data_IF_258577720942
#
_entry.id   IF_258577720942
#
_cell.length_a   1.000
_cell.length_b   1.000
_cell.length_c   1.000
_cell.angle_alpha   90.00
_cell.angle_beta   90.00
_cell.angle_gamma   90.00
#
_symmetry.space_group_name_H-M   'P 1'
#
loop_
_entity.id
_entity.type
_entity.pdbx_description
1 polymer ?
#
# COMPACT_ATOMS: atom_id res chain seq x y z
N UNK A 1 30.67 41.94 11.83
CA UNK A 1 29.87 41.07 13.63
C UNK A 1 28.71 40.21 12.86
N UNK A 2 28.08 41.26 11.75
CA UNK A 2 26.56 40.32 11.18
C UNK A 2 26.72 39.05 11.18
N UNK A 3 27.52 38.58 10.45
CA UNK A 3 27.47 37.48 9.53
C UNK A 3 27.59 35.75 10.13
N UNK A 4 28.45 36.34 11.43
CA UNK A 4 28.49 34.57 12.58
C UNK A 4 26.72 34.78 13.34
N UNK A 5 26.14 35.59 13.53
CA UNK A 5 24.88 35.70 14.43
C UNK A 5 23.15 35.18 13.11
N UNK A 6 23.97 35.56 11.98
CA UNK A 6 22.58 34.73 10.99
C UNK A 6 22.89 33.44 10.53
N UNK A 7 24.14 33.15 10.33
CA UNK A 7 24.27 31.46 10.44
C UNK A 7 23.76 31.20 11.68
N UNK A 8 24.17 31.17 12.50
CA UNK A 8 23.73 30.48 14.02
C UNK A 8 22.11 30.06 13.72
N UNK A 9 21.61 31.36 13.70
CA UNK A 9 20.20 31.94 13.65
C UNK A 9 19.80 30.73 12.16
N UNK A 10 20.43 30.09 11.33
CA UNK A 10 19.63 29.78 10.04
C UNK A 10 19.82 28.19 10.85
N UNK A 11 21.35 27.99 10.97
CA UNK A 11 21.22 26.53 12.05
C UNK A 11 20.50 26.25 13.28
N UNK A 12 20.09 27.14 13.64
CA UNK A 12 19.04 26.88 14.74
C UNK A 12 17.68 26.63 14.09
N UNK A 13 17.40 27.48 13.00
CA UNK A 13 16.19 27.14 11.94
C UNK A 13 16.07 25.93 11.67
N UNK A 14 17.58 25.09 10.83
CA UNK A 14 17.55 24.19 9.92
C UNK A 14 17.15 22.90 11.00
N UNK A 15 17.72 22.75 12.35
CA UNK A 15 17.62 22.13 13.63
C UNK A 15 16.66 21.57 13.79
N UNK A 16 15.74 22.66 14.00
CA UNK A 16 14.32 22.59 14.52
C UNK A 16 13.35 22.00 13.34
N UNK A 17 13.83 22.45 12.13
CA UNK A 17 12.77 21.95 11.04
C UNK A 17 13.18 20.71 10.55
N UNK A 18 14.26 19.97 10.92
CA UNK A 18 15.09 18.52 10.90
C UNK A 18 14.20 17.94 12.01
N UNK A 19 14.31 18.57 13.32
CA UNK A 19 13.41 18.01 14.54
C UNK A 19 11.82 17.78 14.14
N UNK A 20 10.87 18.85 13.65
CA UNK A 20 9.73 19.26 13.36
C UNK A 20 10.11 17.41 12.27
N UNK A 21 10.42 17.91 11.71
CA UNK A 21 10.27 16.34 9.97
C UNK A 21 10.04 15.21 10.28
N UNK A 22 11.49 15.10 11.55
CA UNK A 22 11.43 13.81 11.91
C UNK A 22 10.07 13.77 13.05
N UNK A 23 9.90 14.23 13.75
CA UNK A 23 8.67 13.82 14.81
C UNK A 23 7.29 13.83 14.04
N UNK A 24 7.28 14.38 13.10
CA UNK A 24 5.88 14.37 11.75
C UNK A 24 6.25 13.04 11.62
N UNK A 25 7.28 12.53 11.12
CA UNK A 25 7.23 11.32 10.38
C UNK A 25 7.50 9.67 11.53
N UNK A 26 7.46 10.05 12.72
CA UNK A 26 7.55 9.41 13.78
C UNK A 26 5.93 9.09 13.97
N UNK A 27 5.76 10.20 13.74
CA UNK A 27 3.69 10.08 14.07
C UNK A 27 3.20 9.56 13.37
N UNK A 28 3.33 9.58 11.70
CA UNK A 28 2.92 9.16 10.71
C UNK A 28 3.34 7.62 10.31
N UNK A 29 4.28 7.11 11.10
CA UNK A 29 4.75 5.37 11.22
C UNK A 29 3.44 4.93 12.41
N UNK A 30 3.39 5.72 13.74
CA UNK A 30 3.36 4.96 14.66
C UNK A 30 0.96 5.22 14.00
N UNK A 31 0.49 6.07 13.63
CA UNK A 31 -0.85 6.53 12.86
C UNK A 31 -0.89 5.39 11.91
N UNK A 32 0.14 4.52 10.94
CA UNK A 32 0.62 3.61 10.06
C UNK A 32 0.00 2.16 10.83
N UNK A 33 1.28 2.03 11.83
CA UNK A 33 1.10 0.73 12.66
C UNK A 33 -0.20 0.63 13.42
N UNK A 34 -0.84 1.72 14.18
CA UNK A 34 -1.82 1.70 14.35
C UNK A 34 -2.84 1.17 13.73
N UNK A 35 -3.29 1.78 12.62
CA UNK A 35 -3.97 0.96 11.15
C UNK A 35 -3.70 -0.16 10.82
N UNK A 36 -2.47 -0.52 11.00
CA UNK A 36 -2.48 -2.25 10.89
C UNK A 36 -2.58 -3.27 11.69
N UNK A 37 -2.16 -2.74 12.84
CA UNK A 37 -2.60 -3.49 14.15
C UNK A 37 -4.46 -3.62 14.12
N UNK A 38 -5.39 -2.26 14.05
CA UNK A 38 -6.70 -2.78 13.74
C UNK A 38 -7.34 -3.74 12.48
N UNK A 39 -6.25 -3.51 11.20
CA UNK A 39 -6.63 -4.37 10.41
C UNK A 39 -5.88 -5.85 10.68
N UNK A 40 -5.33 -6.22 11.46
CA UNK A 40 -4.95 -7.65 11.89
C UNK A 40 -5.83 -7.70 12.92
N UNK A 41 -6.46 -7.31 13.66
CA UNK A 41 -7.52 -7.43 14.67
C UNK A 41 -8.70 -8.17 14.08
N UNK A 42 -9.29 -7.04 13.03
CA UNK A 42 -10.86 -7.13 11.80
C UNK A 42 -10.43 -8.08 11.44
N UNK A 43 -8.87 -8.53 11.09
CA UNK A 43 -9.20 -9.58 10.01
C UNK A 43 -9.48 -11.17 10.51
N UNK A 44 -8.70 -11.16 11.93
CA UNK A 44 -9.03 -12.31 13.17
C UNK A 44 -10.34 -11.96 13.58
N UNK A 45 -11.19 -11.46 14.01
CA UNK A 45 -12.49 -11.52 14.10
C UNK A 45 -13.22 -11.91 12.48
N UNK A 46 -12.94 -11.46 11.35
CA UNK A 46 -13.60 -12.04 10.16
C UNK A 46 -13.29 -13.47 10.27
N UNK A 47 -11.92 -13.72 10.34
CA UNK A 47 -11.60 -15.21 10.07
C UNK A 47 -12.28 -16.44 10.71
N UNK A 48 -12.71 -15.53 12.85
CA UNK A 48 -13.24 -16.34 13.77
C UNK A 48 -14.71 -16.91 13.35
N UNK A 49 -15.46 -15.46 12.49
CA UNK A 49 -16.70 -15.98 11.29
C UNK A 49 -16.68 -16.37 10.30
N UNK A 50 -15.59 -17.01 9.60
CA UNK A 50 -15.27 -17.33 8.18
C UNK A 50 -15.96 -18.89 8.40
N UNK A 51 -17.39 -19.32 8.53
CA UNK A 51 -17.73 -20.47 8.22
C UNK A 51 -17.85 -20.66 6.35
N UNK A 52 -17.76 -21.85 6.10
CA UNK A 52 -17.93 -22.40 4.94
C UNK A 52 -19.25 -22.17 4.35
N UNK A 53 -19.74 -22.37 3.15
CA UNK A 53 -21.25 -22.43 3.04
C UNK A 53 -21.81 -23.23 3.51
N UNK A 54 -22.81 -22.91 4.72
CA UNK A 54 -23.23 -23.71 5.39
C UNK A 54 -25.28 -23.71 4.63
N UNK A 55 -26.07 -24.63 5.04
CA UNK A 55 -27.11 -24.48 4.52
C UNK A 55 -28.06 -23.74 5.68
N UNK A 56 -29.00 -22.71 4.86
CA UNK A 56 -29.33 -21.70 5.36
C UNK A 56 -28.87 -20.09 5.31
N UNK A 57 -27.20 -19.90 4.78
CA UNK A 57 -26.42 -18.96 5.00
C UNK A 57 -26.98 -18.27 3.27
N UNK A 58 -26.72 -17.08 3.43
CA UNK A 58 -27.23 -16.43 2.62
C UNK A 58 -26.14 -16.36 1.26
N UNK A 59 -26.01 -16.67 0.16
CA UNK A 59 -25.31 -16.55 -0.91
C UNK A 59 -24.60 -15.91 -0.80
N UNK A 60 -23.27 -15.96 -1.18
CA UNK A 60 -22.22 -14.75 -1.73
C UNK A 60 -22.21 -14.20 -2.39
N UNK A 61 -22.51 -12.81 -1.97
CA UNK A 61 -23.27 -11.25 -3.47
C UNK A 61 -21.77 -11.21 -4.42
N UNK A 62 -22.57 -11.35 -5.76
CA UNK A 62 -21.61 -10.88 -7.00
C UNK A 62 -21.63 -9.65 -7.22
N UNK A 63 -20.15 -9.38 -6.67
CA UNK A 63 -19.53 -7.68 -6.57
C UNK A 63 -18.86 -7.57 -8.18
N UNK A 64 -19.23 -8.38 -9.43
CA UNK A 64 -19.02 -8.22 -10.98
C UNK A 64 -17.30 -8.04 -10.75
N UNK A 65 -16.72 -8.93 -10.06
CA UNK A 65 -15.37 -8.90 -9.61
C UNK A 65 -14.42 -8.66 -10.98
N UNK A 66 -14.65 -9.63 -11.74
CA UNK A 66 -13.80 -9.31 -13.08
C UNK A 66 -14.31 -8.23 -14.02
N UNK A 67 -15.64 -7.75 -13.92
CA UNK A 67 -15.74 -6.38 -14.61
C UNK A 67 -14.80 -5.15 -14.05
N UNK A 68 -14.94 -5.11 -12.61
CA UNK A 68 -14.46 -4.06 -11.96
C UNK A 68 -12.86 -4.24 -12.09
N UNK A 69 -12.38 -5.58 -12.46
CA UNK A 69 -11.01 -5.50 -12.91
C UNK A 69 -10.04 -4.95 -14.28
N UNK A 70 -11.31 -5.75 -15.35
CA UNK A 70 -11.18 -5.28 -16.73
C UNK A 70 -11.74 -3.95 -16.47
N UNK A 71 -12.16 -2.98 -16.06
CA UNK A 71 -12.32 -1.37 -16.31
C UNK A 71 -11.36 -0.99 -15.19
N UNK A 72 -10.73 -1.41 -14.64
CA UNK A 72 -9.46 -0.41 -13.52
C UNK A 72 -8.03 -0.85 -14.57
N UNK A 73 -8.27 -2.21 -15.91
CA UNK A 73 -7.17 -1.93 -16.38
C UNK A 73 -7.15 -1.22 -17.77
N UNK A 74 -8.82 -0.71 -17.71
CA UNK A 74 -8.64 0.69 -18.74
C UNK A 74 -8.32 1.72 -18.25
N UNK A 75 -8.23 1.65 -16.86
CA UNK A 75 -8.61 2.84 -16.05
C UNK A 75 -6.80 3.63 -15.93
N UNK A 76 -6.25 2.44 -15.90
CA UNK A 76 -4.63 2.51 -15.33
C UNK A 76 -3.56 2.26 -15.90
N UNK A 77 -3.74 1.03 -16.18
CA UNK A 77 -2.56 -0.71 -16.31
C UNK A 77 -2.37 -1.06 -17.37
N UNK A 78 -3.34 0.05 -18.86
CA UNK A 78 -2.87 -0.30 -20.18
C UNK A 78 -2.60 0.71 -20.92
N UNK A 79 -1.45 0.35 -21.83
CA UNK A 79 -0.74 2.11 -22.50
C UNK A 79 -1.27 2.75 -23.09
N UNK A 80 -2.83 2.72 -23.61
CA UNK A 80 -3.94 3.68 -23.87
C UNK A 80 -4.91 3.97 -22.36
N UNK A 81 -4.32 3.69 -21.60
CA UNK A 81 -5.18 4.02 -20.28
C UNK A 81 -5.81 5.72 -20.22
N UNK A 82 -7.32 5.21 -19.80
CA UNK A 82 -8.19 6.68 -19.51
C UNK A 82 -7.23 7.56 -18.54
N UNK A 83 -6.59 7.15 -17.51
CA UNK A 83 -6.04 8.09 -17.04
C UNK A 83 -4.28 8.19 -17.05
N UNK A 84 -3.95 9.49 -17.28
CA UNK A 84 -2.24 9.93 -16.91
C UNK A 84 -1.28 9.54 -16.34
N UNK A 85 -0.32 9.24 -16.11
CA UNK A 85 0.61 9.15 -15.18
C UNK A 85 0.62 10.28 -13.87
N UNK A 86 -0.12 11.54 -14.15
CA UNK A 86 -0.35 12.18 -13.49
C UNK A 86 -1.37 11.97 -12.43
N UNK A 87 -2.34 11.31 -12.74
CA UNK A 87 -3.73 11.00 -12.00
C UNK A 87 -3.22 9.94 -11.48
N UNK A 88 -2.27 8.88 -11.79
CA UNK A 88 -1.95 7.60 -11.28
C UNK A 88 -1.21 7.99 -9.99
N UNK A 89 -0.24 8.75 -10.31
CA UNK A 89 0.68 9.38 -8.94
C UNK A 89 -0.47 10.01 -8.14
N UNK A 90 -1.11 11.13 -8.24
CA UNK A 90 -2.24 11.46 -7.27
C UNK A 90 -2.73 10.36 -6.81
N UNK A 91 -3.08 9.51 -7.19
CA UNK A 91 -4.34 7.99 -6.39
C UNK A 91 -3.51 7.32 -5.88
N UNK A 92 -2.52 6.79 -6.43
CA UNK A 92 -1.26 5.87 -5.84
C UNK A 92 -0.56 6.18 -4.88
N UNK A 93 0.02 7.83 -5.10
CA UNK A 93 1.24 8.39 -4.65
C UNK A 93 2.68 7.62 -4.85
N UNK A 94 2.60 7.22 -5.70
CA UNK A 94 3.69 6.40 -6.63
C UNK A 94 3.54 6.58 -7.69
N UNK A 95 4.82 6.55 -8.60
CA UNK A 95 4.74 6.47 -9.74
C UNK A 95 4.72 4.82 -10.22
N UNK A 96 4.15 4.90 -12.06
CA UNK A 96 3.38 3.82 -12.28
C UNK A 96 4.87 2.65 -12.47
N UNK A 97 5.95 2.55 -12.41
CA UNK A 97 7.14 2.00 -13.16
C UNK A 97 7.66 1.29 -11.00
N UNK A 98 7.30 2.24 -10.15
CA UNK A 98 7.73 1.80 -8.85
C UNK A 98 6.25 0.75 -8.28
N UNK A 99 5.33 1.13 -8.65
CA UNK A 99 4.53 0.20 -8.16
C UNK A 99 4.40 -0.92 -9.20
N UNK A 100 4.89 -1.03 -10.61
CA UNK A 100 4.78 -2.39 -11.30
C UNK A 100 6.03 -2.92 -10.67
N UNK A 101 7.14 -2.58 -10.32
CA UNK A 101 8.86 -3.02 -9.67
C UNK A 101 7.70 -4.07 -8.35
N UNK A 102 7.44 -2.84 -7.16
CA UNK A 102 6.47 -3.82 -6.14
C UNK A 102 5.85 -4.96 -5.87
N UNK A 103 4.97 -4.78 -7.36
CA UNK A 103 3.36 -5.71 -7.18
C UNK A 103 4.40 -6.80 -8.02
N UNK A 104 5.14 -6.57 -8.92
CA UNK A 104 6.60 -8.17 -9.34
C UNK A 104 6.94 -8.67 -8.79
N UNK A 105 7.77 -7.61 -7.24
CA UNK A 105 8.43 -8.49 -6.69
C UNK A 105 7.64 -9.29 -5.39
N UNK A 106 6.52 -8.80 -5.04
CA UNK A 106 5.77 -9.61 -3.98
C UNK A 106 4.88 -10.67 -4.73
N UNK A 107 4.59 -10.56 -5.88
CA UNK A 107 3.66 -11.60 -6.88
C UNK A 107 4.59 -12.36 -6.86
N UNK A 108 6.47 -12.27 -7.40
CA UNK A 108 7.22 -13.48 -7.04
C UNK A 108 7.39 -13.86 -5.38
N UNK A 109 7.23 -13.47 -4.10
CA UNK A 109 7.59 -13.37 -3.25
C UNK A 109 6.21 -14.55 -2.74
N UNK A 110 4.53 -13.94 -2.37
CA UNK A 110 3.55 -14.38 -2.45
C UNK A 110 2.75 -14.58 -3.21
N UNK A 111 2.70 -16.13 -3.58
CA UNK A 111 1.71 -16.97 -4.74
C UNK A 111 0.24 -16.11 -4.13
N UNK A 112 0.03 -15.28 -2.96
CA UNK A 112 -1.49 -14.74 -2.80
C UNK A 112 -2.05 -13.74 -3.88
N UNK A 113 -0.73 -13.07 -3.94
CA UNK A 113 -1.18 -11.92 -5.01
C UNK A 113 -1.40 -12.46 -6.52
N UNK A 114 -1.02 -13.23 -7.07
CA UNK A 114 -0.95 -14.14 -8.44
C UNK A 114 -2.68 -14.73 -8.73
N UNK A 115 -3.09 -13.91 -9.80
CA UNK A 115 -4.47 -14.14 -10.44
C UNK A 115 -4.23 -15.64 -10.25
N UNK A 116 -5.06 -16.76 -9.76
CA UNK A 116 -5.44 -18.38 -9.86
C UNK A 116 -6.81 -18.60 -10.35
N UNK A 117 -7.27 -19.87 -11.06
CA UNK A 117 -8.26 -19.97 -10.56
C UNK A 117 -8.88 -20.85 -9.60
N UNK A 118 -10.28 -20.63 -9.05
CA UNK A 118 -10.94 -21.08 -8.13
C UNK A 118 -11.32 -22.54 -8.01
N UNK A 119 -11.52 -23.70 -7.53
CA UNK A 119 -11.73 -25.04 -7.45
C UNK A 119 -12.35 -25.62 -8.52
N UNK A 120 -13.67 -24.09 -8.55
CA UNK A 120 -14.66 -24.46 -9.55
C UNK A 120 -14.23 -23.80 -11.20
N UNK A 121 -12.66 -23.28 -11.43
CA UNK A 121 -12.28 -23.02 -12.40
C UNK A 121 -11.99 -21.70 -12.65
N UNK A 122 -13.30 -20.57 -11.91
CA UNK A 122 -13.40 -18.98 -12.23
C UNK A 122 -12.10 -18.87 -12.09
N UNK A 123 -11.89 -17.64 -12.51
CA UNK A 123 -10.49 -16.50 -12.47
C UNK A 123 -10.75 -16.23 -11.13
N UNK A 124 -9.74 -15.65 -10.12
CA UNK A 124 -9.64 -14.94 -9.32
C UNK A 124 -9.60 -13.36 -9.13
N UNK A 125 -9.08 -12.76 -8.20
CA UNK A 125 -8.75 -10.85 -8.59
C UNK A 125 -7.85 -10.88 -9.59
N UNK A 126 -7.33 -10.14 -10.05
CA UNK A 126 -6.23 -9.76 -11.13
C UNK A 126 -5.02 -8.91 -9.52
N UNK A 127 -3.93 -9.45 -9.71
CA UNK A 127 -3.12 -8.46 -8.64
C UNK A 127 -3.19 -6.77 -8.90
N UNK A 128 -3.68 -6.45 -9.86
CA UNK A 128 -3.39 -4.71 -9.80
C UNK A 128 -5.01 -4.48 -8.74
N UNK A 129 -5.69 -4.90 -9.21
CA UNK A 129 -6.97 -5.19 -8.27
C UNK A 129 -6.76 -5.46 -6.37
N UNK A 130 -6.00 -6.16 -6.35
CA UNK A 130 -5.34 -6.23 -5.14
C UNK A 130 -4.57 -4.97 -4.09
N UNK A 131 -3.70 -5.07 -5.48
CA UNK A 131 -2.78 -4.10 -4.98
C UNK A 131 -3.38 -2.46 -5.55
N UNK A 132 -4.59 -2.39 -5.84
CA UNK A 132 -5.24 -0.83 -6.42
C UNK A 132 -6.05 -0.72 -4.45
N UNK A 133 -6.39 -1.53 -3.98
CA UNK A 133 -7.43 -1.50 -2.91
C UNK A 133 -6.09 -1.43 -1.49
N UNK A 134 -5.27 -2.10 -1.47
CA UNK A 134 -4.26 -2.13 -0.66
C UNK A 134 -3.37 -0.50 -0.43
N UNK A 135 -2.82 -0.17 -1.77
CA UNK A 135 -2.04 0.94 -1.74
C UNK A 135 -3.28 2.13 -1.74
N UNK A 136 -4.59 2.28 -1.90
CA UNK A 136 -5.35 3.14 -1.82
C UNK A 136 -5.99 3.31 -0.06
N UNK A 137 -6.35 2.26 0.70
CA UNK A 137 -6.31 2.28 1.82
C UNK A 137 -5.30 2.64 2.83
N UNK A 138 -3.66 2.41 2.08
CA UNK A 138 -2.64 3.18 2.69
C UNK A 138 -2.11 4.37 2.41
N UNK A 139 -3.03 4.85 1.09
CA UNK A 139 -2.45 6.27 0.43
C UNK A 139 -3.34 7.64 1.85
N UNK A 140 -4.68 6.48 1.66
CA UNK A 140 -5.65 7.58 2.06
C UNK A 140 -6.07 7.67 3.67
N UNK A 141 -5.82 6.27 4.37
CA UNK A 141 -6.37 6.20 5.33
C UNK A 141 -7.55 5.79 5.19
N UNK A 142 -8.09 4.88 4.63
CA UNK A 142 -9.46 4.69 4.20
C UNK A 142 -9.83 3.00 5.41
N UNK A 143 -11.25 3.24 5.44
CA UNK A 143 -11.32 1.89 5.96
C UNK A 143 -11.29 1.14 5.42
N UNK A 144 -11.27 -0.63 4.96
CA UNK A 144 -12.08 -1.41 4.26
C UNK A 144 -13.04 -1.30 3.33
N UNK A 145 -14.13 -1.35 4.03
CA UNK A 145 -15.73 -0.74 3.78
C UNK A 145 -15.72 0.40 3.22
N UNK A 146 -14.40 1.18 2.80
CA UNK A 146 -14.46 2.60 1.65
C UNK A 146 -14.06 1.85 0.38
N UNK A 147 -12.54 1.10 0.64
CA UNK A 147 -12.20 0.30 -0.54
C UNK A 147 -12.71 -1.03 -0.86
N UNK A 148 -13.70 -1.45 -0.39
CA UNK A 148 -14.50 -2.58 -1.43
C UNK A 148 -15.14 -2.20 -2.13
N UNK A 149 -15.39 -1.06 -2.28
CA UNK A 149 -16.47 -0.24 -3.08
C UNK A 149 -15.45 0.03 -4.42
N UNK A 150 -14.02 0.18 -4.32
CA UNK A 150 -13.14 0.80 -5.11
C UNK A 150 -12.87 -0.22 -6.70
N UNK A 151 -12.27 -1.93 -5.46
CA UNK A 151 -12.28 -2.62 -6.10
C UNK A 151 -13.34 -4.11 -6.60
N UNK A 152 -14.05 -4.18 -5.76
CA UNK A 152 -15.68 -4.57 -5.57
C UNK A 152 -14.82 -6.18 -5.22
N UNK A 153 -14.27 -5.95 -3.66
CA UNK A 153 -13.53 -7.10 -3.37
C UNK A 153 -14.61 -6.93 -1.89
N UNK A 154 -14.50 -8.52 -1.46
CA UNK A 154 -15.09 -8.34 0.00
C UNK A 154 -13.58 -7.89 0.87
N UNK A 155 -14.44 -7.69 2.33
CA UNK A 155 -13.73 -6.41 3.20
C UNK A 155 -12.86 -7.62 3.83
N UNK A 156 -12.83 -8.77 3.99
CA UNK A 156 -12.05 -9.98 4.62
C UNK A 156 -10.73 -9.99 3.38
N UNK A 157 -10.89 -10.18 2.28
CA UNK A 157 -10.00 -10.11 1.27
C UNK A 157 -9.20 -8.74 1.32
N UNK A 158 -9.48 -7.89 1.38
CA UNK A 158 -9.52 -6.18 1.50
C UNK A 158 -7.78 -5.92 2.26
N UNK A 159 -8.54 -6.65 3.85
CA UNK A 159 -7.81 -7.03 5.30
C UNK A 159 -7.23 -8.13 5.10
N UNK A 160 -6.88 -9.19 4.24
CA UNK A 160 -6.03 -10.19 4.10
C UNK A 160 -4.84 -9.73 3.08
N UNK A 161 -5.76 -8.98 2.10
CA UNK A 161 -4.21 -8.23 0.90
C UNK A 161 -3.54 -7.10 1.98
N UNK A 162 -3.99 -6.52 2.70
CA UNK A 162 -3.31 -5.60 3.38
C UNK A 162 -2.20 -6.11 4.43
N UNK A 163 -2.61 -7.01 5.14
CA UNK A 163 -1.47 -7.78 5.76
C UNK A 163 -0.70 -8.32 5.41
N UNK A 164 -0.76 -9.26 4.56
CA UNK A 164 0.31 -9.92 3.38
C UNK A 164 1.18 -9.41 2.79
N UNK A 165 0.55 -7.84 2.21
CA UNK A 165 1.31 -6.96 1.75
C UNK A 165 2.00 -6.15 2.50
N UNK A 166 1.81 -5.98 3.37
CA UNK A 166 2.64 -5.14 4.50
C UNK A 166 3.74 -5.99 4.80
N UNK A 167 3.43 -7.07 4.91
CA UNK A 167 4.76 -8.50 5.69
C UNK A 167 5.44 -8.53 4.18
N UNK A 168 5.32 -8.55 3.26
CA UNK A 168 6.08 -8.87 2.32
C UNK A 168 6.85 -7.58 1.85
N UNK A 169 6.08 -6.40 2.01
CA UNK A 169 7.11 -5.24 1.79
C UNK A 169 8.14 -5.15 2.60
N UNK A 170 7.94 -5.34 4.27
CA UNK A 170 8.77 -5.33 5.21
C UNK A 170 9.76 -6.33 5.28
N UNK A 171 9.23 -7.85 4.09
CA UNK A 171 10.53 -8.70 4.46
C UNK A 171 11.18 -8.36 3.18
N UNK A 172 10.88 -7.92 2.24
CA UNK A 172 11.78 -7.61 0.66
C UNK A 172 12.79 -6.56 1.10
N UNK A 173 11.61 -5.17 1.56
CA UNK A 173 12.44 -4.09 1.18
C UNK A 173 13.75 -3.42 2.78
N UNK A 174 12.99 -3.94 4.02
CA UNK A 174 13.68 -3.81 5.39
C UNK A 174 14.97 -3.64 5.14
N UNK A 175 15.78 -4.71 4.35
CA UNK A 175 17.51 -4.54 4.38
C UNK A 175 17.79 -3.48 3.26
N UNK A 176 17.07 -2.85 2.51
CA UNK A 176 17.58 -2.14 1.49
C UNK A 176 16.90 -0.58 1.43
N UNK A 177 15.56 -0.66 2.73
CA UNK A 177 15.49 0.85 2.19
C UNK A 177 14.85 1.13 3.78
N UNK A 178 14.83 0.00 4.87
CA UNK A 178 13.82 0.82 6.29
C UNK A 178 15.41 0.03 7.19
N UNK A 179 16.51 0.00 6.68
CA UNK A 179 17.43 0.42 7.33
C UNK A 179 18.49 1.62 7.63
N UNK A 180 18.99 1.31 9.19
CA UNK A 180 19.86 2.94 9.45
C UNK A 180 20.43 3.00 8.38
N UNK A 181 20.05 4.35 7.83
CA UNK A 181 21.77 5.13 6.63
C UNK A 181 22.98 4.65 6.99
N UNK A 182 23.90 3.78 5.89
CA UNK A 182 25.12 3.64 5.95
C UNK A 182 26.14 4.44 5.61
N UNK A 183 26.96 4.65 6.49
CA UNK A 183 27.95 5.89 5.85
C UNK A 183 27.98 6.11 4.33
N UNK A 184 28.10 5.13 3.64
CA UNK A 184 28.23 5.13 1.96
C UNK A 184 26.74 5.77 1.86
N UNK A 185 25.32 5.42 2.30
CA UNK A 185 23.97 6.02 1.67
C UNK A 185 24.20 7.51 2.15
N UNK A 186 24.40 7.85 3.47
CA UNK A 186 25.03 9.46 4.17
C UNK A 186 25.69 10.20 2.78
N UNK A 187 26.88 9.50 2.48
CA UNK A 187 27.78 10.04 1.37
C UNK A 187 26.92 10.21 0.25
N UNK A 188 26.31 9.21 -0.14
CA UNK A 188 25.70 9.21 -1.48
C UNK A 188 24.46 10.62 -1.48
N UNK A 189 23.72 10.88 -0.34
CA UNK A 189 22.76 11.89 -0.17
C UNK A 189 23.65 12.82 -0.22
N UNK A 190 24.97 13.45 0.70
CA UNK A 190 24.82 14.26 0.22
C UNK A 190 26.03 14.70 -0.89
N UNK A 191 26.66 14.04 -2.02
CA UNK A 191 26.76 14.06 -2.79
C UNK A 191 25.47 14.91 -4.03
N UNK A 192 24.50 14.45 -3.86
CA UNK A 192 23.30 14.84 -4.66
C UNK A 192 21.92 16.21 -3.87
N UNK A 193 22.64 16.55 -2.92
CA UNK A 193 22.07 17.58 -2.14
C UNK A 193 23.14 19.08 -2.40
#
# INVERSE_FOLDING_TARGET
MADMQEVFERQERETRERMRRRAASTRAQRELDEQLSIAVALLEEENQSRHGSREGRDPNVNRHRHSRGKNLMEDYFIPQSLYSDVHFRGRYRMQPHLFNKVMHDICNFDKYFVQKRNCVGNLGLLPEQKFTDVIRMLAYGSSADQVDEIARMGKSTVLESLVRFCDAVETLYTRDYLCRPTPRDLQQLLQKG
#
